data_IF_812168877800
#
_entry.id   IF_812168877800
#
_cell.length_a   1.000
_cell.length_b   1.000
_cell.length_c   1.000
_cell.angle_alpha   90.00
_cell.angle_beta   90.00
_cell.angle_gamma   90.00
#
_symmetry.space_group_name_H-M   'P 1'
#
loop_
_entity.id
_entity.type
_entity.pdbx_description
1 polymer ?
#
# COMPACT_ATOMS: atom_id res chain seq x y z
N UNK A 1 52.84 -53.32 -1.25
CA UNK A 1 51.57 -52.80 -1.75
C UNK A 1 50.97 -51.49 -0.85
N UNK A 2 51.33 -50.67 -1.40
CA UNK A 2 50.95 -48.43 -0.48
C UNK A 2 49.24 -48.37 -0.90
N UNK A 3 48.61 -48.96 -0.36
CA UNK A 3 46.93 -48.62 -0.38
C UNK A 3 46.67 -47.22 -1.02
N UNK A 4 46.74 -46.85 -2.49
CA UNK A 4 46.54 -45.55 -3.13
C UNK A 4 45.21 -45.09 -2.92
N UNK A 5 44.27 -45.57 -2.10
CA UNK A 5 42.84 -44.77 -1.85
C UNK A 5 43.24 -44.16 -0.93
N UNK A 6 43.86 -43.24 0.14
CA UNK A 6 43.99 -42.15 0.73
C UNK A 6 43.85 -41.03 -0.32
N UNK A 7 42.72 -40.86 -0.67
CA UNK A 7 42.95 -39.44 -1.40
C UNK A 7 43.02 -38.10 -0.18
N UNK A 8 43.17 -36.78 -1.14
CA UNK A 8 43.54 -35.99 0.05
C UNK A 8 42.44 -35.51 0.37
N UNK A 9 42.20 -35.80 1.83
CA UNK A 9 41.37 -35.73 3.00
C UNK A 9 41.45 -34.26 3.58
N UNK A 10 42.84 -34.22 3.36
CA UNK A 10 43.22 -32.79 4.27
C UNK A 10 42.91 -31.55 3.37
N UNK A 11 42.70 -31.33 2.15
CA UNK A 11 42.48 -30.21 1.20
C UNK A 11 40.46 -30.40 1.08
N UNK A 12 40.20 -32.05 0.87
CA UNK A 12 38.81 -32.54 0.44
C UNK A 12 38.09 -31.70 1.79
N UNK A 13 38.22 -32.17 2.77
CA UNK A 13 37.73 -31.96 4.52
C UNK A 13 37.29 -30.12 4.52
N UNK A 14 38.21 -29.57 3.78
CA UNK A 14 38.07 -27.84 3.94
C UNK A 14 37.57 -27.44 3.18
N UNK A 15 37.40 -28.13 1.87
CA UNK A 15 36.56 -27.71 0.27
C UNK A 15 35.40 -27.60 0.74
N UNK A 16 34.79 -28.76 1.27
CA UNK A 16 33.36 -29.09 2.06
C UNK A 16 33.22 -28.18 2.77
N UNK A 17 33.73 -27.77 4.13
CA UNK A 17 33.41 -26.74 4.71
C UNK A 17 32.85 -25.59 4.04
N UNK A 18 34.03 -24.81 2.95
CA UNK A 18 34.37 -23.69 2.24
C UNK A 18 32.70 -24.03 1.30
N UNK A 19 32.22 -24.87 1.02
CA UNK A 19 31.30 -25.01 0.22
C UNK A 19 29.49 -24.55 1.27
N UNK A 20 29.95 -25.50 2.31
CA UNK A 20 28.69 -25.43 3.15
C UNK A 20 28.60 -23.85 3.51
N UNK A 21 29.78 -22.96 4.13
CA UNK A 21 29.77 -21.67 4.64
C UNK A 21 29.32 -21.16 3.76
N UNK A 22 29.37 -21.11 2.84
CA UNK A 22 29.07 -20.20 1.34
C UNK A 22 27.54 -20.23 1.11
N UNK A 23 26.87 -21.78 1.14
CA UNK A 23 26.04 -21.98 0.95
C UNK A 23 24.68 -21.53 2.14
N UNK A 24 25.62 -21.65 3.50
CA UNK A 24 25.20 -20.85 4.89
C UNK A 24 24.54 -20.11 4.59
N UNK A 25 25.61 -18.81 4.30
CA UNK A 25 25.70 -17.42 3.69
C UNK A 25 24.53 -17.00 2.96
N UNK A 26 24.61 -17.71 2.03
CA UNK A 26 23.39 -17.43 0.97
C UNK A 26 22.03 -17.42 1.52
N UNK A 27 22.10 -18.70 1.89
CA UNK A 27 20.93 -18.88 2.73
C UNK A 27 20.16 -17.65 3.45
N UNK A 28 20.64 -17.16 4.65
CA UNK A 28 21.10 -16.28 5.80
C UNK A 28 20.29 -15.06 4.70
N UNK A 29 21.07 -14.98 4.01
CA UNK A 29 20.61 -13.67 2.93
C UNK A 29 19.56 -13.79 2.44
N UNK A 30 18.92 -14.80 2.09
CA UNK A 30 17.68 -15.16 0.92
C UNK A 30 16.64 -15.49 1.94
N UNK A 31 16.83 -15.38 3.71
CA UNK A 31 16.09 -15.41 4.53
C UNK A 31 15.84 -14.19 4.54
N UNK A 32 16.56 -13.92 5.11
CA UNK A 32 16.54 -11.73 5.21
C UNK A 32 15.40 -11.35 4.18
N UNK A 33 15.89 -11.69 3.08
CA UNK A 33 15.17 -10.82 1.90
C UNK A 33 13.86 -11.54 2.25
N UNK A 34 13.74 -12.72 1.82
CA UNK A 34 11.95 -12.91 2.06
C UNK A 34 11.51 -12.26 3.13
N UNK A 35 11.99 -12.26 4.97
CA UNK A 35 10.96 -11.70 5.59
C UNK A 35 10.66 -10.18 4.85
N UNK A 36 11.72 -9.12 4.55
CA UNK A 36 11.47 -7.92 4.03
C UNK A 36 10.66 -8.25 3.44
N UNK A 37 10.41 -8.88 2.29
CA UNK A 37 8.99 -9.42 1.52
C UNK A 37 8.19 -9.32 2.07
N UNK A 38 7.93 -10.02 3.25
CA UNK A 38 6.58 -10.67 3.77
C UNK A 38 6.24 -9.36 4.67
N UNK A 39 6.86 -8.50 5.58
CA UNK A 39 6.41 -7.19 5.67
C UNK A 39 6.12 -6.49 5.03
N UNK A 40 6.98 -6.20 3.45
CA UNK A 40 6.39 -5.46 2.60
C UNK A 40 4.58 -5.77 2.24
N UNK A 41 4.61 -6.78 1.94
CA UNK A 41 3.57 -7.72 1.51
C UNK A 41 1.99 -7.27 2.40
N UNK A 42 2.59 -7.65 3.57
CA UNK A 42 1.39 -7.51 4.52
C UNK A 42 0.80 -5.77 4.96
N UNK A 43 2.02 -4.91 4.58
CA UNK A 43 2.05 -3.62 4.57
C UNK A 43 1.21 -3.09 3.53
N UNK A 44 1.73 -3.69 2.30
CA UNK A 44 0.57 -3.29 0.88
C UNK A 44 -0.81 -4.28 1.03
N UNK A 45 -0.85 -5.03 1.48
CA UNK A 45 -2.26 -5.81 2.06
C UNK A 45 -3.26 -4.75 2.69
N UNK A 46 -2.35 -3.95 3.75
CA UNK A 46 -3.36 -3.24 4.95
C UNK A 46 -3.70 -1.88 4.09
N UNK A 47 -2.82 -1.29 3.33
CA UNK A 47 -3.16 -0.02 2.29
C UNK A 47 -4.02 -0.49 1.41
N UNK A 48 -3.99 -1.54 0.54
CA UNK A 48 -4.54 -2.17 -0.46
C UNK A 48 -6.37 -2.14 -0.07
N UNK A 49 -6.60 -2.51 1.63
CA UNK A 49 -8.06 -2.25 2.27
C UNK A 49 -8.51 -1.22 2.36
N UNK A 50 -7.82 -0.41 3.08
CA UNK A 50 -7.88 1.02 3.33
C UNK A 50 -8.25 1.81 2.43
N UNK A 51 -7.49 1.86 0.97
CA UNK A 51 -7.82 2.22 -0.20
C UNK A 51 -9.26 1.84 -0.61
N UNK A 52 -9.62 0.33 -0.44
CA UNK A 52 -10.79 0.14 -1.03
C UNK A 52 -11.93 0.13 0.33
N UNK A 53 -11.68 0.46 0.99
CA UNK A 53 -12.69 0.58 2.01
C UNK A 53 -13.31 2.14 1.80
N UNK A 54 -12.37 3.19 2.10
CA UNK A 54 -12.78 4.67 1.62
C UNK A 54 -13.62 4.26 0.04
N UNK A 55 -13.14 3.75 -1.17
CA UNK A 55 -13.61 3.70 -2.10
C UNK A 55 -15.22 3.33 -2.05
N UNK A 56 -15.71 2.24 -1.01
CA UNK A 56 -16.27 1.57 -0.63
C UNK A 56 -17.44 2.76 -0.16
N UNK A 57 -17.28 3.57 0.96
CA UNK A 57 -17.75 4.24 1.96
C UNK A 57 -18.07 5.54 0.66
N UNK A 58 -17.33 5.66 0.13
CA UNK A 58 -17.74 6.89 -1.05
C UNK A 58 -18.70 6.60 -2.10
N UNK A 59 -18.91 5.42 -2.35
CA UNK A 59 -19.87 4.78 -3.28
C UNK A 59 -21.21 4.65 -2.79
N UNK A 60 -21.27 4.22 -1.59
CA UNK A 60 -22.56 3.35 -0.90
C UNK A 60 -22.78 4.36 0.84
N UNK A 61 -22.08 5.12 1.25
CA UNK A 61 -22.33 5.84 2.29
C UNK A 61 -22.19 7.17 2.57
N UNK A 62 -21.66 7.72 1.18
CA UNK A 62 -21.32 9.64 1.25
C UNK A 62 -22.57 10.11 0.83
N UNK A 63 -22.99 10.97 1.22
CA UNK A 63 -24.24 11.74 0.48
C UNK A 63 -23.76 12.45 -0.26
N UNK A 64 -24.26 12.49 -1.68
CA UNK A 64 -24.26 13.50 -2.79
C UNK A 64 -24.06 14.89 -2.66
N UNK A 65 -25.10 15.73 -2.03
CA UNK A 65 -25.40 17.13 -1.30
C UNK A 65 -23.69 17.42 -0.38
N UNK A 66 -23.06 16.12 0.60
CA UNK A 66 -22.66 16.99 1.49
C UNK A 66 -21.17 16.53 0.38
N UNK A 67 -20.76 15.64 0.12
CA UNK A 67 -19.53 15.59 -0.75
C UNK A 67 -18.97 16.80 -1.99
N UNK A 68 -20.44 17.18 -2.47
CA UNK A 68 -20.72 18.55 -2.98
C UNK A 68 -20.13 19.69 -2.94
N UNK A 69 -20.88 19.56 -1.46
CA UNK A 69 -20.46 20.89 -0.33
C UNK A 69 -19.02 20.85 -0.12
N UNK A 70 -18.24 19.88 0.19
CA UNK A 70 -16.79 19.85 0.47
C UNK A 70 -16.20 19.82 -0.05
N UNK A 71 -16.37 19.88 -1.89
CA UNK A 71 -15.74 20.36 -3.18
C UNK A 71 -15.84 21.83 -3.56
N UNK A 72 -16.96 22.65 -2.73
CA UNK A 72 -17.32 23.97 -3.11
C UNK A 72 -15.67 25.00 -2.89
N UNK A 73 -14.88 24.26 -1.82
CA UNK A 73 -13.83 25.71 -1.54
C UNK A 73 -12.16 24.91 -2.02
N UNK A 74 -12.42 23.64 -2.72
CA UNK A 74 -11.51 22.75 -3.37
C UNK A 74 -11.63 21.56 -4.50
N UNK A 75 -11.01 22.11 -5.51
CA UNK A 75 -11.48 20.64 -6.54
C UNK A 75 -10.65 19.46 -5.95
N UNK A 76 -9.88 19.84 -5.09
CA UNK A 76 -8.84 18.07 -4.20
C UNK A 76 -9.16 18.33 -2.97
N UNK A 77 -9.58 17.08 -2.33
CA UNK A 77 -9.64 16.62 -0.88
C UNK A 77 -8.98 15.55 -1.16
N UNK A 78 -8.60 15.72 0.49
CA UNK A 78 -7.49 14.71 0.96
C UNK A 78 -7.77 13.97 2.13
N UNK A 79 -7.63 12.54 1.94
CA UNK A 79 -7.44 11.82 3.89
C UNK A 79 -6.30 11.58 4.37
N UNK A 80 -5.77 12.58 5.46
CA UNK A 80 -4.68 12.07 5.63
C UNK A 80 -4.03 11.15 6.59
N UNK A 81 -2.55 10.97 6.83
CA UNK A 81 -2.39 9.39 7.59
C UNK A 81 -3.33 9.32 9.02
N UNK A 82 -3.35 10.18 9.89
CA UNK A 82 -3.85 10.52 10.81
C UNK A 82 -6.10 9.79 10.61
N UNK A 83 -6.19 9.66 9.44
CA UNK A 83 -7.40 8.86 9.32
C UNK A 83 -7.44 7.93 8.46
N UNK A 84 -6.33 7.25 7.94
CA UNK A 84 -6.03 6.60 7.15
C UNK A 84 -5.79 5.19 8.05
N UNK A 85 -6.88 4.98 8.85
CA UNK A 85 -7.83 3.78 10.09
C UNK A 85 -8.47 3.21 9.26
N UNK A 86 -8.36 1.71 9.46
CA UNK A 86 -9.96 1.05 8.67
C UNK A 86 -10.67 1.74 9.80
N UNK A 87 -11.18 1.16 10.93
CA UNK A 87 -11.67 1.22 12.03
C UNK A 87 -12.52 2.60 11.94
N UNK A 88 -11.65 3.70 11.92
CA UNK A 88 -12.42 5.22 11.84
C UNK A 88 -12.80 5.16 10.27
N UNK A 89 -12.94 4.85 9.29
CA UNK A 89 -13.28 5.02 7.88
C UNK A 89 -14.56 4.33 8.32
N UNK A 90 -14.45 3.12 8.97
CA UNK A 90 -15.97 2.36 9.04
C UNK A 90 -16.84 2.98 9.98
N UNK A 91 -16.33 3.62 10.95
CA UNK A 91 -17.14 4.31 12.05
C UNK A 91 -17.50 5.46 11.94
N UNK A 92 -16.91 6.12 11.16
CA UNK A 92 -17.31 7.70 10.67
C UNK A 92 -17.83 7.62 9.53
N UNK A 93 -18.47 9.21 9.07
CA UNK A 93 -18.83 9.47 7.41
C UNK A 93 -17.76 9.82 6.52
N UNK A 94 -17.61 9.39 5.96
CA UNK A 94 -15.80 9.91 4.97
C UNK A 94 -15.97 11.39 4.12
N UNK A 95 -16.90 11.87 4.59
CA UNK A 95 -17.09 13.07 4.46
C UNK A 95 -16.17 14.31 5.84
N UNK A 96 -16.45 13.15 7.09
CA UNK A 96 -15.90 14.19 8.02
C UNK A 96 -14.02 13.74 8.29
N UNK A 97 -13.98 12.95 7.27
CA UNK A 97 -12.38 12.38 7.39
C UNK A 97 -11.84 13.57 6.51
N UNK A 98 -12.44 14.26 5.18
CA UNK A 98 -11.86 15.25 4.15
C UNK A 98 -11.34 16.17 4.85
N UNK A 99 -10.14 16.55 4.40
CA UNK A 99 -8.96 17.81 4.03
C UNK A 99 -9.13 18.50 3.38
N UNK A 100 -8.96 19.61 3.03
CA UNK A 100 -8.41 20.32 2.19
C UNK A 100 -6.65 20.66 1.63
N UNK A 101 -6.41 20.55 2.68
CA UNK A 101 -4.91 20.48 3.18
C UNK A 101 -4.12 18.93 3.27
N UNK A 102 -3.29 19.40 2.18
CA UNK A 102 -2.09 17.67 3.02
C UNK A 102 -0.94 17.90 4.00
N UNK A 103 -1.02 17.15 4.54
CA UNK A 103 0.19 16.96 4.87
C UNK A 103 1.50 16.49 4.45
N UNK A 104 2.06 16.79 4.08
CA UNK A 104 2.89 16.49 2.15
C UNK A 104 3.89 15.59 2.80
N UNK A 105 4.44 15.28 3.37
CA UNK A 105 5.36 14.06 4.46
C UNK A 105 4.86 12.65 4.59
N UNK A 106 3.48 13.12 4.31
CA UNK A 106 3.15 11.86 4.82
C UNK A 106 2.43 10.69 3.70
N UNK A 107 1.35 9.61 4.29
CA UNK A 107 0.78 8.93 3.26
C UNK A 107 -0.56 9.63 3.05
N UNK A 108 -1.15 9.88 2.20
CA UNK A 108 -2.50 10.15 1.78
C UNK A 108 -3.49 9.58 1.06
N UNK A 109 -4.57 9.68 0.89
CA UNK A 109 -5.40 9.66 -0.17
C UNK A 109 -5.93 10.71 -1.06
N UNK A 110 -5.52 11.16 -2.29
CA UNK A 110 -6.29 12.18 -2.36
C UNK A 110 -7.49 11.91 -3.00
N UNK A 111 -8.84 12.98 -3.72
CA UNK A 111 -9.78 12.55 -3.88
C UNK A 111 -10.12 13.72 -5.07
N UNK A 112 -9.71 13.66 -6.34
CA UNK A 112 -9.97 14.91 -7.01
C UNK A 112 -11.40 14.64 -8.03
N UNK A 113 -11.88 15.78 -7.88
CA UNK A 113 -13.32 16.02 -8.85
C UNK A 113 -12.96 16.24 -10.13
N UNK A 114 -12.99 15.27 -11.30
CA UNK A 114 -13.78 15.67 -12.34
C UNK A 114 -14.85 15.80 -13.18
N UNK A 115 -14.64 16.83 -13.45
CA UNK A 115 -16.18 17.47 -13.64
C UNK A 115 -16.87 16.99 -14.59
N UNK A 116 -18.57 16.48 -14.21
CA UNK A 116 -19.21 15.97 -15.22
C UNK A 116 -20.80 16.46 -14.32
N UNK A 117 -21.33 16.74 -15.52
CA UNK A 117 -23.13 17.11 -15.45
C UNK A 117 -24.06 16.98 -14.61
N UNK A 118 -24.14 15.76 -14.66
CA UNK A 118 -24.90 15.28 -13.68
C UNK A 118 -24.11 14.16 -12.51
N UNK A 119 -23.02 13.96 -12.56
CA UNK A 119 -22.62 12.95 -11.78
C UNK A 119 -21.20 13.48 -11.08
N UNK A 120 -20.83 13.32 -10.04
CA UNK A 120 -19.38 13.45 -9.38
C UNK A 120 -18.77 12.21 -9.59
N UNK A 121 -17.51 12.85 -11.06
CA UNK A 121 -16.87 11.57 -10.75
C UNK A 121 -15.24 12.21 -10.28
N UNK A 122 -14.85 10.87 -9.35
CA UNK A 122 -13.70 10.81 -8.20
C UNK A 122 -12.74 10.44 -9.00
N UNK A 123 -11.30 10.86 -9.14
CA UNK A 123 -10.07 10.22 -9.11
C UNK A 123 -9.49 9.91 -7.98
N UNK A 124 -9.46 8.85 -7.10
CA UNK A 124 -8.82 8.78 -6.01
C UNK A 124 -7.45 7.77 -6.19
N UNK A 125 -6.06 8.70 -5.92
CA UNK A 125 -4.78 8.55 -5.91
C UNK A 125 -4.32 8.15 -4.30
N UNK A 126 -3.95 7.27 -3.85
CA UNK A 126 -2.93 6.61 -2.72
C UNK A 126 -1.58 7.04 -2.82
N UNK A 127 -0.98 7.28 -1.81
CA UNK A 127 0.52 7.62 -1.87
C UNK A 127 1.20 7.11 -0.77
N UNK A 128 1.58 5.85 -1.03
CA UNK A 128 2.25 4.73 0.05
C UNK A 128 3.58 4.81 0.14
N UNK A 129 4.04 5.75 1.34
CA UNK A 129 5.31 6.02 1.53
C UNK A 129 5.93 6.68 0.75
N UNK A 130 7.52 6.84 1.02
CA UNK A 130 8.14 7.71 0.70
C UNK A 130 9.39 6.99 -0.81
N UNK A 131 8.60 5.78 -0.96
CA UNK A 131 8.87 4.94 -2.16
C UNK A 131 7.96 5.33 -3.07
N UNK A 132 8.46 6.21 -3.39
CA UNK A 132 8.03 6.58 -5.05
C UNK A 132 7.70 4.96 -6.46
N UNK A 133 6.10 5.13 -6.84
CA UNK A 133 5.67 4.26 -7.99
C UNK A 133 4.73 3.81 -7.89
N UNK A 134 3.99 3.31 -6.46
CA UNK A 134 2.54 2.48 -6.57
C UNK A 134 1.61 3.54 -6.03
N UNK A 135 1.09 4.72 -7.37
CA UNK A 135 -0.06 5.49 -7.41
C UNK A 135 -0.87 4.27 -7.43
N UNK A 136 -1.51 4.25 -7.17
CA UNK A 136 -3.29 3.47 -7.60
C UNK A 136 -4.42 4.16 -7.51
N UNK A 137 -4.33 4.18 -8.76
CA UNK A 137 -5.17 5.69 -9.14
C UNK A 137 -6.85 4.75 -9.58
N UNK A 138 -7.57 5.09 -9.08
CA UNK A 138 -9.18 4.13 -9.42
C UNK A 138 -10.22 5.83 -9.70
N UNK A 139 -10.79 5.27 -10.64
CA UNK A 139 -12.42 6.59 -10.50
C UNK A 139 -13.41 5.78 -10.07
N UNK A 140 -14.44 7.04 -9.31
CA UNK A 140 -15.60 6.63 -8.91
C UNK A 140 -16.59 7.40 -9.54
N UNK A 141 -17.90 7.12 -9.70
CA UNK A 141 -19.01 7.70 -10.11
C UNK A 141 -20.01 7.77 -9.27
N UNK A 142 -20.48 8.93 -8.84
CA UNK A 142 -21.61 8.81 -7.91
C UNK A 142 -22.41 10.17 -8.31
N UNK A 143 -24.00 9.28 -8.70
CA UNK A 143 -24.92 9.81 -9.26
C UNK A 143 -25.87 10.55 -8.38
N UNK A 144 -26.68 11.57 -8.38
CA UNK A 144 -27.02 11.94 -7.65
C UNK A 144 -28.46 11.18 -6.94
N UNK A 145 -28.98 9.79 -8.27
CA UNK A 145 -29.97 9.24 -8.22
C UNK A 145 -30.01 7.32 -6.94
N UNK A 146 -28.91 7.37 -6.67
CA UNK A 146 -28.29 6.55 -5.47
C UNK A 146 -28.19 6.65 -3.93
N UNK A 147 -29.91 6.68 -3.83
CA UNK A 147 -31.06 7.02 -2.58
C UNK A 147 -31.13 8.74 -2.28
#
# INVERSE_FOLDING_TARGET
>A
MLNKNKGLVLIEIPLVIAVLCILFFISIKCYDNAKKVLVYREEMRKETVIFKSVKKELLYNAEYNKLLAAFKDSENLYINSENLDINRIISNNITDLLDTSVNSSDKYIKIQKLNSENTIKLKLEQKVSKFDSNMVSEEVCISRNVR
#
